data_IF_699449924614
#
_entry.id   IF_699449924614
#
_cell.length_a   1.000
_cell.length_b   1.000
_cell.length_c   1.000
_cell.angle_alpha   90.00
_cell.angle_beta   90.00
_cell.angle_gamma   90.00
#
_symmetry.space_group_name_H-M   'P 1'
#
loop_
_entity.id
_entity.type
_entity.pdbx_description
1 polymer ?
#
# COMPACT_ATOMS: atom_id res chain seq x y z
N UNK A 1 -8.78 16.34 10.84
CA UNK A 1 -8.17 15.00 10.17
C UNK A 1 -8.24 15.18 8.66
N UNK A 2 -7.51 14.68 8.15
CA UNK A 2 -7.86 14.72 6.38
C UNK A 2 -8.88 13.61 5.95
N UNK A 3 -9.65 13.99 4.69
CA UNK A 3 -10.85 13.74 4.23
C UNK A 3 -10.96 12.61 3.23
N UNK A 4 -10.50 11.49 3.72
CA UNK A 4 -10.58 9.87 2.88
C UNK A 4 -11.87 10.04 1.77
N UNK A 5 -11.28 9.79 0.92
CA UNK A 5 -12.16 9.34 -0.04
C UNK A 5 -13.51 10.32 -0.19
N UNK A 6 -13.20 11.74 -0.30
CA UNK A 6 -14.18 12.95 -0.55
C UNK A 6 -15.44 12.75 -1.18
N UNK A 7 -15.27 12.35 -2.10
CA UNK A 7 -16.80 11.78 -2.90
C UNK A 7 -17.83 11.24 -2.82
N UNK A 8 -17.07 10.27 -1.15
CA UNK A 8 -18.42 9.72 -0.74
C UNK A 8 -18.92 10.80 0.55
N UNK A 9 -18.15 11.45 0.77
CA UNK A 9 -19.15 12.50 1.80
C UNK A 9 -19.25 11.73 3.54
N UNK A 10 -19.20 10.64 3.33
CA UNK A 10 -18.96 9.82 4.86
C UNK A 10 -18.42 10.60 5.66
N UNK A 11 -16.70 10.78 5.43
CA UNK A 11 -15.48 10.94 5.92
C UNK A 11 -15.33 12.76 6.23
N UNK A 12 -16.45 13.83 5.60
CA UNK A 12 -16.44 14.72 5.92
C UNK A 12 -17.40 15.40 6.76
N UNK A 13 -16.33 16.56 7.15
CA UNK A 13 -17.13 17.31 8.45
C UNK A 13 -18.58 17.35 8.74
N UNK A 14 -19.36 17.00 9.64
CA UNK A 14 -20.73 16.64 9.55
C UNK A 14 -20.87 15.62 8.79
N UNK A 15 -19.92 14.54 8.21
CA UNK A 15 -20.69 13.41 8.08
C UNK A 15 -20.38 12.40 8.75
N UNK A 16 -21.31 11.28 8.48
CA UNK A 16 -22.27 10.03 9.35
C UNK A 16 -20.76 8.99 9.86
N UNK A 17 -19.34 9.09 9.19
CA UNK A 17 -18.65 8.04 9.86
C UNK A 17 -17.39 9.27 9.96
N UNK A 18 -17.49 10.78 10.42
CA UNK A 18 -16.50 11.74 10.39
C UNK A 18 -16.03 11.49 12.21
N UNK A 19 -16.89 11.41 13.05
CA UNK A 19 -16.18 11.72 13.95
C UNK A 19 -15.88 10.03 14.64
N UNK A 20 -16.30 9.05 14.21
CA UNK A 20 -15.96 7.44 14.04
C UNK A 20 -15.14 7.13 14.13
N UNK A 21 -14.47 7.84 12.56
CA UNK A 21 -12.93 7.60 11.86
C UNK A 21 -12.06 8.33 13.37
N UNK A 22 -12.45 9.59 13.69
CA UNK A 22 -11.55 10.72 14.42
C UNK A 22 -11.49 9.84 15.67
N UNK A 23 -12.19 9.58 16.07
CA UNK A 23 -12.38 8.68 17.59
C UNK A 23 -10.97 8.05 17.14
N UNK A 24 -11.28 6.43 16.23
CA UNK A 24 -10.37 5.42 15.99
C UNK A 24 -9.28 5.70 15.85
N UNK A 25 -8.56 6.83 15.16
CA UNK A 25 -7.64 7.38 14.65
C UNK A 25 -6.77 7.80 16.07
N UNK A 26 -7.50 8.57 16.87
CA UNK A 26 -6.62 8.91 18.41
C UNK A 26 -6.65 8.33 19.07
N UNK A 27 -7.62 6.90 19.42
CA UNK A 27 -7.84 5.99 19.88
C UNK A 27 -6.31 4.70 19.75
N UNK A 28 -5.76 5.18 18.25
CA UNK A 28 -4.96 4.47 17.76
C UNK A 28 -3.47 5.12 18.11
N UNK A 29 -3.38 5.90 18.12
CA UNK A 29 -2.28 7.04 18.50
C UNK A 29 -1.86 6.82 19.98
N UNK A 30 -2.87 6.61 21.20
CA UNK A 30 -3.24 6.34 22.56
C UNK A 30 -2.96 4.61 22.63
N UNK A 31 -2.51 3.96 21.59
CA UNK A 31 -2.34 2.30 21.60
C UNK A 31 -1.10 2.01 21.20
N UNK A 32 -0.54 2.71 20.26
CA UNK A 32 0.79 2.74 20.07
C UNK A 32 1.11 4.10 19.64
N UNK A 33 1.32 5.07 20.98
CA UNK A 33 2.28 5.93 20.97
C UNK A 33 3.57 6.37 20.10
N UNK A 34 4.31 4.68 20.17
CA UNK A 34 5.97 4.89 18.97
C UNK A 34 5.98 5.43 17.55
N UNK A 35 4.72 4.93 16.75
CA UNK A 35 4.13 4.98 16.00
C UNK A 35 3.46 6.31 15.82
N UNK A 36 2.36 6.71 16.57
CA UNK A 36 1.43 7.88 16.12
C UNK A 36 0.52 7.99 15.38
N UNK A 37 0.26 8.76 15.19
CA UNK A 37 -0.46 8.83 13.64
C UNK A 37 0.30 9.64 12.41
N UNK A 38 0.42 8.61 11.58
CA UNK A 38 0.98 8.63 10.00
C UNK A 38 0.22 8.87 8.92
N UNK A 39 0.70 9.70 8.27
CA UNK A 39 -0.20 10.28 7.26
C UNK A 39 -0.85 9.42 6.26
N UNK A 40 -2.51 9.09 6.33
CA UNK A 40 -2.88 8.57 5.37
C UNK A 40 -3.42 7.17 5.86
N UNK A 41 -3.11 6.97 7.11
CA UNK A 41 -3.92 5.98 7.97
C UNK A 41 -5.61 5.98 8.12
N UNK A 42 -5.95 7.42 7.95
CA UNK A 42 -7.36 7.76 8.03
C UNK A 42 -7.96 7.12 6.84
N UNK A 43 -7.41 7.21 5.75
CA UNK A 43 -7.78 5.24 5.02
C UNK A 43 -8.26 4.27 5.02
N UNK A 44 -7.21 3.58 5.87
CA UNK A 44 -7.35 2.68 6.09
C UNK A 44 -8.28 2.03 7.39
N UNK A 45 -8.57 3.62 8.08
CA UNK A 45 -9.75 3.48 9.20
C UNK A 45 -11.16 3.57 8.79
N UNK A 46 -11.33 4.58 7.28
CA UNK A 46 -12.20 4.99 6.39
C UNK A 46 -12.39 3.78 5.54
N UNK A 47 -11.88 2.41 5.07
CA UNK A 47 -11.96 1.48 4.28
C UNK A 47 -12.86 0.07 5.62
N UNK A 48 -11.69 0.30 6.76
CA UNK A 48 -12.73 -0.57 7.75
C UNK A 48 -13.87 -0.53 8.36
N UNK A 49 -14.24 1.24 8.49
CA UNK A 49 -15.41 1.52 8.97
C UNK A 49 -17.04 1.63 7.91
N UNK A 50 -16.38 1.24 6.26
CA UNK A 50 -17.22 0.91 6.18
C UNK A 50 -17.89 -0.29 5.90
N UNK A 51 -17.32 -1.12 6.44
CA UNK A 51 -17.52 -2.21 6.55
C UNK A 51 -17.84 -2.79 7.85
N UNK A 52 -17.17 -2.46 9.29
CA UNK A 52 -17.57 -2.68 10.40
C UNK A 52 -17.80 -1.46 11.38
N UNK A 53 -18.90 -1.81 12.57
CA UNK A 53 -18.54 -1.16 13.49
C UNK A 53 -17.60 -0.61 13.76
N UNK A 54 -17.43 0.90 14.60
CA UNK A 54 -16.27 1.80 15.11
C UNK A 54 -15.16 0.65 16.20
N UNK A 55 -15.87 -0.12 16.79
CA UNK A 55 -14.91 -0.76 17.42
C UNK A 55 -14.42 -1.85 17.05
N UNK A 56 -15.02 -2.61 16.09
CA UNK A 56 -13.98 -3.47 15.42
C UNK A 56 -12.78 -2.67 14.12
N UNK A 57 -13.53 -2.01 13.67
CA UNK A 57 -12.85 -1.02 12.96
C UNK A 57 -11.11 -0.98 13.62
N UNK A 58 -11.61 -0.19 14.98
CA UNK A 58 -10.34 0.26 15.13
C UNK A 58 -9.21 -1.10 15.96
N UNK A 59 -10.27 -2.43 16.16
CA UNK A 59 -9.41 -3.39 16.50
C UNK A 59 -8.87 -3.76 15.19
N UNK A 60 -9.33 -3.93 13.94
CA UNK A 60 -8.56 -4.06 12.46
C UNK A 60 -7.72 -3.82 12.05
N UNK A 61 -7.89 -1.71 12.35
CA UNK A 61 -6.38 -0.95 12.30
C UNK A 61 -5.33 -1.27 12.89
N UNK A 62 -5.53 -1.85 14.38
CA UNK A 62 -4.88 -2.29 15.32
C UNK A 62 -4.32 -3.32 14.56
N UNK A 63 -4.95 -4.01 14.29
CA UNK A 63 -3.74 -5.58 13.59
C UNK A 63 -3.32 -5.39 12.07
N UNK A 64 -3.88 -4.40 11.86
CA UNK A 64 -3.67 -4.54 10.41
C UNK A 64 -1.69 -3.83 10.34
N UNK A 65 -1.96 -2.44 10.91
CA UNK A 65 -0.81 -1.68 11.06
C UNK A 65 0.41 -2.71 11.93
N UNK A 66 0.30 -3.10 12.77
CA UNK A 66 0.85 -3.96 13.45
C UNK A 66 1.33 -5.49 12.67
N UNK A 67 0.62 -5.45 11.13
CA UNK A 67 1.04 -6.54 10.42
C UNK A 67 2.29 -6.41 10.05
N UNK A 68 3.08 -7.62 9.50
CA UNK A 68 4.68 -8.07 9.02
C UNK A 68 4.76 -7.14 8.29
N UNK A 69 3.76 -6.82 7.19
CA UNK A 69 3.45 -6.70 5.61
C UNK A 69 3.83 -5.12 6.12
N UNK A 70 3.46 -4.36 6.77
CA UNK A 70 3.57 -2.73 6.71
C UNK A 70 4.40 -2.19 7.85
N UNK A 71 4.41 -3.26 9.33
CA UNK A 71 4.77 -2.37 10.63
C UNK A 71 6.22 -1.83 10.19
N UNK A 72 7.20 -2.27 9.38
CA UNK A 72 8.36 -2.26 9.57
C UNK A 72 8.29 -0.65 8.31
N UNK A 73 7.41 -0.76 7.26
CA UNK A 73 7.13 1.06 6.55
C UNK A 73 6.20 1.89 7.68
N UNK A 74 5.42 1.80 8.52
CA UNK A 74 5.09 2.42 9.59
C UNK A 74 6.17 3.40 10.47
N UNK A 75 7.31 1.98 11.07
CA UNK A 75 8.54 2.53 11.81
C UNK A 75 9.44 3.24 11.24
N UNK A 76 9.38 3.65 10.05
CA UNK A 76 10.53 3.19 9.02
C UNK A 76 11.80 2.93 8.98
N UNK A 77 11.89 1.72 9.47
CA UNK A 77 12.61 0.61 9.58
C UNK A 77 13.54 0.56 8.12
N UNK A 78 14.62 1.49 7.98
CA UNK A 78 15.41 1.19 7.24
C UNK A 78 15.40 0.44 6.18
N UNK A 79 15.87 -1.32 6.92
CA UNK A 79 15.86 -2.62 6.40
C UNK A 79 14.43 -3.00 5.60
N UNK A 80 13.39 -2.54 6.16
CA UNK A 80 12.14 -3.14 5.58
C UNK A 80 11.89 -2.54 4.79
N UNK A 81 12.26 -1.16 4.87
CA UNK A 81 11.97 -0.21 2.83
C UNK A 81 12.63 -0.71 2.17
N UNK A 82 14.24 -1.22 2.45
CA UNK A 82 14.90 -1.34 1.19
C UNK A 82 14.58 -2.55 0.59
N UNK A 83 14.52 -3.42 1.42
CA UNK A 83 13.77 -4.97 1.38
C UNK A 83 12.94 -5.03 0.25
N UNK A 84 11.76 -4.22 0.49
CA UNK A 84 10.85 -3.93 0.02
C UNK A 84 10.63 -3.39 -2.01
N UNK A 85 11.59 -2.16 -1.86
CA UNK A 85 11.91 -1.39 -3.00
C UNK A 85 13.03 -2.73 -3.91
N UNK A 86 13.92 -3.17 -2.86
CA UNK A 86 14.65 -4.16 -4.03
C UNK A 86 13.80 -5.44 -4.33
N UNK A 87 12.71 -5.72 -3.72
CA UNK A 87 11.81 -7.09 -4.42
C UNK A 87 11.37 -6.35 -5.32
N UNK A 88 10.97 -5.10 -5.31
CA UNK A 88 10.34 -4.19 -6.60
C UNK A 88 10.69 -4.36 -7.32
N UNK A 89 11.83 -3.72 -7.21
CA UNK A 89 12.96 -3.27 -8.30
C UNK A 89 13.11 -4.78 -9.41
N UNK A 90 13.30 -5.93 -8.78
CA UNK A 90 13.43 -7.46 -9.21
C UNK A 90 12.31 -7.75 -10.12
N UNK A 91 11.54 -7.49 -9.33
CA UNK A 91 9.72 -7.60 -10.19
C UNK A 91 10.12 -6.86 -11.38
N UNK A 92 9.57 -5.65 -11.13
CA UNK A 92 9.50 -4.68 -12.56
C UNK A 92 10.23 -4.93 -13.33
N UNK A 93 11.80 -5.51 -12.95
CA UNK A 93 12.71 -5.76 -14.15
C UNK A 93 12.24 -6.53 -15.13
N UNK A 94 12.30 -7.36 -13.94
CA UNK A 94 11.29 -8.74 -14.80
C UNK A 94 9.73 -9.22 -16.11
N UNK A 95 8.88 -7.90 -15.45
CA UNK A 95 7.61 -7.92 -15.87
C UNK A 95 7.72 -6.76 -17.17
N UNK A 96 8.70 -5.98 -16.58
CA UNK A 96 8.48 -4.33 -17.46
C UNK A 96 9.72 -4.17 -17.70
N UNK A 97 11.29 -4.82 -18.34
CA UNK A 97 12.20 -4.22 -18.51
C UNK A 97 12.14 -2.76 -18.73
N UNK A 98 11.46 -2.53 -19.79
CA UNK A 98 11.65 -0.64 -20.49
C UNK A 98 11.11 0.15 -20.13
N UNK A 99 10.13 -0.10 -18.52
CA UNK A 99 9.94 0.68 -17.51
C UNK A 99 10.90 0.61 -16.47
N UNK A 100 11.19 -0.72 -15.99
CA UNK A 100 12.30 -0.59 -15.40
C UNK A 100 13.45 0.54 -15.40
N UNK A 101 14.12 0.30 -16.78
CA UNK A 101 14.94 1.23 -17.00
C UNK A 101 14.69 3.08 -17.29
N UNK A 102 13.31 3.05 -17.42
CA UNK A 102 12.97 4.26 -17.73
C UNK A 102 12.74 5.26 -16.07
N UNK A 103 12.28 4.52 -15.40
CA UNK A 103 12.01 5.34 -13.74
C UNK A 103 13.80 4.72 -13.52
N UNK A 104 14.46 4.00 -13.63
CA UNK A 104 16.03 4.06 -12.98
C UNK A 104 16.51 5.84 -13.91
N UNK A 105 16.42 5.72 -15.24
CA UNK A 105 17.28 6.68 -15.77
C UNK A 105 16.74 8.38 -15.46
N UNK A 106 14.65 8.30 -14.83
CA UNK A 106 14.40 9.74 -14.83
C UNK A 106 14.97 9.83 -13.11
N UNK A 107 15.27 8.82 -12.28
CA UNK A 107 15.94 8.67 -10.68
C UNK A 107 14.49 8.56 -10.14
N UNK A 108 13.57 7.88 -10.50
CA UNK A 108 12.03 7.21 -9.54
C UNK A 108 12.85 6.33 -8.66
N UNK A 109 12.87 6.45 -7.57
CA UNK A 109 13.04 5.63 -6.99
C UNK A 109 11.57 4.97 -6.24
N UNK A 110 11.71 3.78 -5.69
CA UNK A 110 10.36 2.61 -5.36
C UNK A 110 9.70 3.33 -4.20
N UNK A 111 11.06 3.56 -3.18
CA UNK A 111 10.28 4.43 -2.16
C UNK A 111 9.83 5.56 -1.85
N UNK A 112 9.96 6.60 -2.99
CA UNK A 112 9.26 7.91 -3.33
C UNK A 112 7.70 7.45 -3.61
N UNK A 113 7.31 6.63 -4.33
CA UNK A 113 5.72 6.01 -4.24
C UNK A 113 5.17 4.80 -3.24
N UNK A 114 6.09 3.33 -3.59
CA UNK A 114 5.74 2.47 -2.91
C UNK A 114 5.37 2.29 -1.66
N UNK A 115 5.88 3.35 -0.51
CA UNK A 115 5.87 3.35 1.01
C UNK A 115 4.33 3.34 1.25
N UNK A 116 4.07 4.50 0.48
CA UNK A 116 2.60 4.99 0.59
C UNK A 116 1.58 4.14 0.01
N UNK A 117 2.03 3.23 -0.99
CA UNK A 117 0.81 2.42 -1.87
C UNK A 117 0.87 1.70 -0.60
N UNK A 118 1.62 0.83 -0.41
CA UNK A 118 1.85 -0.26 0.73
C UNK A 118 1.42 -0.03 2.12
N UNK A 119 1.52 1.19 2.61
CA UNK A 119 1.39 1.62 4.11
C UNK A 119 -0.29 1.73 3.83
N UNK A 120 -0.67 2.24 3.18
CA UNK A 120 -2.50 2.51 2.69
C UNK A 120 -3.24 1.46 1.57
N UNK A 121 -2.23 0.41 1.23
CA UNK A 121 -2.75 -0.78 1.02
C UNK A 121 -3.62 0.08 0.04
N UNK A 122 -3.25 0.86 -0.81
CA UNK A 122 -3.80 1.37 -2.26
C UNK A 122 -5.41 2.25 -2.03
N UNK A 123 -5.82 2.05 -0.51
CA UNK A 123 -6.79 2.61 -0.07
C UNK A 123 -6.58 4.57 -0.65
N UNK A 124 -5.23 5.01 -0.67
CA UNK A 124 -5.50 6.74 -0.85
C UNK A 124 -5.22 6.87 -2.21
N UNK A 125 -4.13 6.01 -3.55
CA UNK A 125 -3.78 6.31 -4.24
C UNK A 125 -5.17 6.03 -5.18
N UNK A 126 -6.35 5.27 -5.18
CA UNK A 126 -7.19 4.50 -5.70
C UNK A 126 -8.46 4.73 -5.39
N UNK A 127 -9.59 4.80 -6.11
CA UNK A 127 -10.59 4.73 -5.66
C UNK A 127 -10.90 4.14 -4.98
N UNK A 128 -12.51 3.80 -4.14
CA UNK A 128 -12.58 2.95 -3.03
C UNK A 128 -12.92 1.61 -3.59
N UNK A 129 -13.55 1.39 -4.82
CA UNK A 129 -14.34 0.61 -5.29
C UNK A 129 -12.77 -0.02 -6.03
N UNK A 130 -11.96 0.15 -6.50
CA UNK A 130 -10.57 0.12 -6.89
C UNK A 130 -10.04 -0.84 -5.98
N UNK A 131 -9.75 0.22 -4.92
CA UNK A 131 -8.72 -0.44 -3.31
C UNK A 131 -9.69 -1.49 -2.77
N UNK A 132 -10.23 -1.91 -2.63
CA UNK A 132 -11.57 -3.11 -2.15
C UNK A 132 -11.15 -4.28 -2.70
N UNK A 133 -11.04 -4.43 -4.24
CA UNK A 133 -10.01 -5.40 -4.73
C UNK A 133 -8.70 -5.84 -4.32
N UNK A 134 -8.20 -5.10 -4.06
CA UNK A 134 -6.89 -5.00 -3.44
C UNK A 134 -6.48 -5.29 -1.82
N UNK A 135 -7.69 -4.77 -1.25
CA UNK A 135 -7.94 -5.04 0.22
C UNK A 135 -8.32 -7.10 0.38
N UNK A 136 -9.31 -7.41 -0.40
CA UNK A 136 -10.05 -8.57 -0.28
C UNK A 136 -8.68 -9.68 -1.25
N UNK A 137 -7.91 -9.63 -1.72
CA UNK A 137 -6.50 -10.27 -2.12
C UNK A 137 -5.97 -10.11 -1.15
N UNK A 138 -5.70 -8.89 -0.34
CA UNK A 138 -4.24 -9.02 0.60
C UNK A 138 -4.30 -9.15 1.81
N UNK A 139 -5.96 -9.56 2.19
CA UNK A 139 -6.61 -10.67 3.40
C UNK A 139 -6.70 -12.09 2.74
N UNK A 140 -6.46 -11.98 1.85
CA UNK A 140 -6.28 -13.80 1.14
C UNK A 140 -4.94 -14.62 0.96
N UNK A 141 -4.16 -13.53 0.46
CA UNK A 141 -3.09 -13.78 0.07
C UNK A 141 -1.37 -13.15 0.67
N UNK A 142 -1.97 -11.93 1.08
CA UNK A 142 -0.85 -11.15 2.04
C UNK A 142 -0.28 -10.47 1.03
N UNK A 143 1.54 -10.40 1.37
CA UNK A 143 1.67 -8.93 1.17
C UNK A 143 2.37 -8.94 -0.47
N UNK A 144 2.50 -10.26 -0.85
CA UNK A 144 2.36 -11.20 -2.52
C UNK A 144 1.71 -9.91 -3.27
N UNK A 145 0.40 -9.44 -2.99
CA UNK A 145 -0.60 -9.23 -3.71
C UNK A 145 0.10 -7.32 -3.57
N UNK A 146 0.09 -6.95 -2.99
CA UNK A 146 1.13 -5.44 -2.89
C UNK A 146 2.01 -5.32 -4.16
N UNK A 147 2.78 -6.30 -4.50
CA UNK A 147 4.20 -6.47 -5.21
C UNK A 147 3.09 -6.42 -6.52
N UNK A 148 2.47 -7.37 -6.95
CA UNK A 148 1.26 -7.36 -8.13
C UNK A 148 0.39 -6.02 -8.26
N UNK A 149 -0.21 -5.56 -7.17
CA UNK A 149 -0.90 -4.55 -7.46
C UNK A 149 0.06 -3.52 -8.12
N UNK A 150 1.30 -3.18 -7.67
CA UNK A 150 2.31 -2.21 -8.21
C UNK A 150 2.56 -2.02 -9.49
N UNK A 151 2.72 -3.61 -10.02
CA UNK A 151 3.44 -3.96 -11.33
C UNK A 151 1.83 -3.70 -12.20
N UNK A 152 0.92 -3.96 -11.72
CA UNK A 152 -0.25 -3.87 -12.74
C UNK A 152 -0.91 -2.45 -12.66
N UNK A 153 -0.54 -1.48 -12.21
CA UNK A 153 -1.00 -0.39 -12.17
C UNK A 153 0.18 0.68 -13.23
N UNK A 154 1.28 0.14 -12.95
CA UNK A 154 2.70 -0.05 -13.97
C UNK A 154 1.84 0.07 -15.15
N UNK A 155 1.62 -1.06 -15.58
CA UNK A 155 0.82 -1.88 -16.66
C UNK A 155 0.16 -0.86 -16.91
N UNK A 156 -0.78 -0.48 -16.26
CA UNK A 156 -1.73 0.66 -16.87
C UNK A 156 -1.42 1.70 -17.38
N UNK A 157 -0.10 2.36 -16.91
CA UNK A 157 0.94 3.40 -17.07
C UNK A 157 1.45 3.53 -18.63
N UNK A 158 1.30 2.47 -18.77
CA UNK A 158 3.20 2.03 -19.47
C UNK A 158 3.38 2.64 -20.98
N UNK A 159 2.26 2.66 -21.61
CA UNK A 159 2.46 3.76 -22.60
C UNK A 159 2.78 5.58 -22.09
N UNK A 160 2.38 5.96 -21.09
CA UNK A 160 2.25 6.97 -20.33
C UNK A 160 3.80 7.38 -19.94
N UNK A 161 4.41 6.33 -19.41
CA UNK A 161 5.74 6.08 -18.80
C UNK A 161 6.82 6.17 -19.37
N UNK A 162 6.90 5.01 -20.93
CA UNK A 162 7.32 5.46 -22.20
C UNK A 162 7.15 6.70 -22.98
N UNK A 163 6.59 7.39 -23.03
CA UNK A 163 6.20 8.62 -23.48
C UNK A 163 7.29 9.52 -23.43
N UNK A 164 7.19 10.98 -23.71
CA UNK A 164 7.85 11.76 -23.31
C UNK A 164 7.49 12.78 -22.31
N UNK A 165 6.30 12.58 -21.85
CA UNK A 165 5.78 12.63 -20.33
C UNK A 165 6.59 11.95 -19.54
N UNK A 166 6.86 10.41 -19.52
CA UNK A 166 7.63 9.90 -18.88
C UNK A 166 9.16 10.13 -18.92
N UNK A 167 9.66 11.17 -19.36
CA UNK A 167 11.30 11.35 -19.91
C UNK A 167 11.89 12.07 -18.51
N UNK A 168 10.89 12.90 -17.50
CA UNK A 168 11.16 13.88 -16.95
C UNK A 168 10.59 13.09 -15.33
N UNK A 169 11.15 13.19 -14.25
CA UNK A 169 10.79 12.74 -12.95
C UNK A 169 9.46 13.52 -12.46
N UNK A 170 9.14 14.48 -12.90
CA UNK A 170 7.89 15.29 -12.66
C UNK A 170 7.06 14.40 -13.29
N UNK A 171 7.38 14.22 -14.47
CA UNK A 171 6.15 13.84 -15.74
C UNK A 171 5.50 12.30 -14.74
N UNK A 172 6.41 11.60 -14.73
CA UNK A 172 6.44 10.26 -14.16
C UNK A 172 5.35 10.22 -12.56
N UNK A 173 5.77 11.53 -11.90
CA UNK A 173 5.40 11.50 -10.56
C UNK A 173 3.42 11.99 -10.49
N UNK A 174 3.47 12.82 -11.71
CA UNK A 174 2.28 13.02 -12.39
C UNK A 174 1.62 11.79 -12.85
N UNK A 175 2.02 11.31 -13.65
CA UNK A 175 1.52 9.79 -14.17
C UNK A 175 1.13 9.00 -13.22
N UNK A 176 1.83 8.47 -12.00
CA UNK A 176 1.99 8.26 -10.75
C UNK A 176 1.12 8.17 -9.80
N UNK A 177 0.46 9.86 -9.68
CA UNK A 177 -0.56 10.40 -8.75
C UNK A 177 -1.87 10.75 -9.34
N UNK A 178 -2.09 11.81 -9.70
CA UNK A 178 -3.80 11.47 -9.87
C UNK A 178 -3.84 11.11 -11.06
N UNK A 179 -3.09 10.81 -12.66
CA UNK A 179 -3.55 10.30 -13.50
C UNK A 179 -3.15 8.89 -13.41
N UNK A 180 -3.07 8.32 -12.47
CA UNK A 180 -3.25 7.10 -12.33
C UNK A 180 -4.67 6.70 -11.96
N UNK A 181 -5.16 7.37 -10.67
CA UNK A 181 -6.15 7.45 -9.83
C UNK A 181 -7.65 7.16 -11.26
N UNK A 182 -6.99 8.49 -12.66
CA UNK A 182 -8.18 7.99 -13.21
C UNK A 182 -8.10 7.18 -14.08
N UNK A 183 -7.15 6.34 -14.65
CA UNK A 183 -7.04 5.31 -14.83
C UNK A 183 -7.61 3.96 -14.74
N UNK A 184 -7.04 3.96 -13.41
CA UNK A 184 -7.30 3.08 -12.75
C UNK A 184 -9.00 3.01 -11.60
N UNK A 185 -10.00 2.70 -12.68
CA UNK A 185 -10.92 2.96 -12.57
C UNK A 185 -11.97 1.80 -13.02
N UNK A 186 -11.41 0.66 -13.27
CA UNK A 186 -12.39 -0.83 -13.65
C UNK A 186 -11.34 -2.19 -12.65
N UNK A 187 -12.27 -2.10 -11.53
CA UNK A 187 -12.35 -2.86 -10.80
C UNK A 187 -11.66 -4.81 -11.82
N UNK A 188 -12.28 -5.04 -12.59
CA UNK A 188 -12.35 -6.20 -12.83
C UNK A 188 -11.22 -6.33 -13.70
N UNK A 189 -10.64 -5.36 -14.96
CA UNK A 189 -8.95 -5.11 -15.23
C UNK A 189 -8.09 -5.00 -14.31
N UNK A 190 -8.38 -4.44 -13.34
CA UNK A 190 -7.60 -4.22 -11.93
C UNK A 190 -7.04 -5.72 -11.90
N UNK A 191 -8.60 -6.24 -11.19
CA UNK A 191 -7.79 -7.59 -10.91
C UNK A 191 -7.65 -9.13 -12.02
N UNK A 192 -7.87 -8.75 -13.11
CA UNK A 192 -7.46 -9.82 -13.98
C UNK A 192 -5.52 -9.62 -14.14
N UNK A 193 -5.28 -7.62 -14.62
CA UNK A 193 -3.77 -7.50 -14.76
C UNK A 193 -2.61 -8.18 -13.09
N UNK A 194 -3.43 -8.41 -11.83
CA UNK A 194 -2.75 -8.67 -10.66
C UNK A 194 -3.06 -10.11 -10.64
N UNK A 195 -3.77 -11.03 -11.45
CA UNK A 195 -3.60 -12.28 -11.44
C UNK A 195 -2.62 -13.07 -12.80
N UNK A 196 -2.51 -11.76 -13.50
CA UNK A 196 -1.90 -12.01 -14.87
C UNK A 196 -0.06 -12.39 -14.12
N UNK A 197 0.15 -10.60 -13.77
CA UNK A 197 1.00 -10.99 -12.82
C UNK A 197 1.81 -11.34 -12.35
N UNK A 198 0.89 -12.18 -10.82
CA UNK A 198 1.11 -13.54 -10.46
C UNK A 198 1.59 -14.36 -10.97
N UNK A 199 0.93 -15.09 -11.86
CA UNK A 199 0.82 -15.89 -12.99
C UNK A 199 2.02 -15.95 -13.64
N UNK A 200 2.94 -14.66 -13.82
CA UNK A 200 4.22 -14.73 -14.81
C UNK A 200 5.46 -14.59 -13.92
N UNK A 201 5.24 -14.27 -12.51
CA UNK A 201 6.09 -13.86 -11.38
C UNK A 201 6.84 -14.90 -11.06
N UNK A 202 8.17 -15.08 -11.29
CA UNK A 202 8.73 -16.16 -11.02
C UNK A 202 8.93 -16.64 -9.31
N UNK A 203 8.21 -18.07 -8.91
CA UNK A 203 8.11 -18.77 -8.32
C UNK A 203 9.18 -18.20 -6.64
N UNK A 204 10.14 -18.79 -7.17
CA UNK A 204 11.35 -18.49 -5.89
C UNK A 204 11.05 -17.00 -5.18
N UNK A 205 10.56 -15.80 -6.25
CA UNK A 205 10.62 -14.63 -5.71
C UNK A 205 9.02 -14.25 -5.26
N UNK A 206 8.18 -15.18 -5.40
CA UNK A 206 7.08 -14.71 -4.31
C UNK A 206 6.83 -15.84 -3.12
N UNK A 207 7.37 -16.67 -3.28
CA UNK A 207 8.45 -17.47 -2.07
C UNK A 207 9.23 -16.38 -0.98
N UNK A 208 10.46 -15.62 -1.83
CA UNK A 208 11.30 -14.60 -1.14
C UNK A 208 10.43 -13.61 -0.47
N UNK A 209 9.38 -13.60 -0.80
CA UNK A 209 8.20 -12.54 -0.59
C UNK A 209 7.61 -12.98 0.67
N UNK A 210 7.28 -14.06 0.43
CA UNK A 210 6.47 -14.94 2.08
C UNK A 210 7.04 -15.28 2.92
N UNK A 211 8.13 -15.68 2.69
CA UNK A 211 9.32 -15.54 3.81
C UNK A 211 9.93 -14.89 4.54
N UNK A 212 9.71 -13.35 4.19
CA UNK A 212 10.32 -12.01 5.03
C UNK A 212 9.02 -11.86 5.82
N UNK A 213 8.08 -12.34 5.25
CA UNK A 213 6.53 -11.88 5.76
C UNK A 213 6.44 -12.50 6.87
N UNK A 214 6.64 -13.99 6.87
CA UNK A 214 6.97 -14.44 7.73
C UNK A 214 7.60 -14.79 8.36
N UNK A 215 8.87 -14.31 8.73
CA UNK A 215 10.09 -13.86 9.14
C UNK A 215 10.10 -12.58 10.39
N UNK A 216 9.29 -11.68 9.57
CA UNK A 216 8.67 -10.50 10.37
C UNK A 216 7.96 -10.88 11.64
N UNK A 217 6.86 -11.77 11.00
CA UNK A 217 5.97 -12.02 12.08
C UNK A 217 6.39 -12.48 12.90
N UNK A 218 7.18 -14.19 12.90
CA UNK A 218 7.84 -14.82 14.31
C UNK A 218 8.41 -13.35 15.10
N UNK A 219 9.52 -12.85 14.53
CA UNK A 219 9.98 -11.79 14.95
C UNK A 219 9.06 -10.86 16.12
N UNK A 220 7.78 -10.55 15.44
CA UNK A 220 7.00 -9.76 16.46
C UNK A 220 6.54 -9.71 17.33
N UNK A 221 6.36 -11.46 17.07
CA UNK A 221 5.33 -12.20 18.04
C UNK A 221 6.37 -12.75 19.54
N UNK A 222 7.58 -12.82 19.13
CA UNK A 222 8.37 -13.07 20.27
C UNK A 222 8.37 -11.94 21.10
N UNK A 223 8.46 -12.19 22.47
CA UNK A 223 8.58 -10.99 23.44
C UNK A 223 10.11 -10.74 23.51
N UNK A 224 10.22 -9.02 23.23
CA UNK A 224 11.50 -8.52 23.83
C UNK A 224 12.17 -8.88 24.83
N UNK A 225 13.13 -9.90 25.41
CA UNK A 225 13.66 -9.68 26.24
C UNK A 225 13.84 -8.52 27.04
N UNK A 226 12.87 -7.40 27.72
CA UNK A 226 13.51 -6.33 28.64
C UNK A 226 14.44 -6.71 29.74
N UNK A 227 15.43 -6.54 28.80
CA UNK A 227 16.55 -6.45 30.18
C UNK A 227 16.61 -5.53 30.99
N UNK A 228 15.72 -4.75 32.07
CA UNK A 228 16.12 -4.37 32.75
C UNK A 228 17.02 -4.30 33.16
N UNK A 229 18.09 -3.55 33.55
CA UNK A 229 19.38 -2.83 33.79
C UNK A 229 19.36 -1.24 34.17
#
# INVERSE_FOLDING_TARGET
LPRPFPSLAFFCEGGPLHDDCARILEAYTFFRPDIGYVQGMSYLAAVLLLYLPAYQAFVGLCNLINSPSVLGLYRLEPEAVECRARLFNKLCSLEMPQVARRLDIVGLTPEMFLIEWFMTLYSKPLHIDIASVVWDLFLLDGEVVLYCTAIALLRLSEDELLSDRGSELEGVAQILGDDLRARANDSSELLQRIQEVRGRAPRTLLDEIKQIENAEFMSAAMPRSQSFS
#
